data_IF_624232571262
#
_entry.id   IF_624232571262
#
_cell.length_a   1.000
_cell.length_b   1.000
_cell.length_c   1.000
_cell.angle_alpha   90.00
_cell.angle_beta   90.00
_cell.angle_gamma   90.00
#
_symmetry.space_group_name_H-M   'P 1'
#
loop_
_entity.id
_entity.type
_entity.pdbx_description
1 polymer ?
#
# COMPACT_ATOMS: atom_id res chain seq x y z
N UNK A 1 37.55 0.89 -8.96
CA UNK A 1 36.88 0.64 -7.64
C UNK A 1 35.57 0.17 -7.89
N UNK A 2 35.16 -1.11 -7.69
CA UNK A 2 33.67 -1.32 -8.12
C UNK A 2 32.72 -1.14 -6.94
N UNK A 3 31.92 -0.11 -7.33
CA UNK A 3 30.66 0.42 -6.41
C UNK A 3 29.76 -0.95 -6.41
N UNK A 4 29.87 -1.15 -5.22
CA UNK A 4 28.83 -2.06 -4.41
C UNK A 4 27.95 -2.37 -4.43
N UNK A 5 26.61 -2.36 -5.32
CA UNK A 5 25.52 -1.92 -5.21
C UNK A 5 24.70 -2.59 -4.72
N UNK A 6 23.66 -2.39 -4.04
CA UNK A 6 23.08 -2.97 -2.94
C UNK A 6 21.84 -2.69 -2.41
N UNK A 7 20.95 -1.59 -2.65
CA UNK A 7 19.42 -1.81 -3.44
C UNK A 7 19.11 -1.73 -4.25
N UNK A 8 18.62 -3.16 -4.45
CA UNK A 8 18.09 -3.99 -5.68
C UNK A 8 16.72 -3.47 -5.31
N UNK A 9 15.52 -3.94 -6.79
CA UNK A 9 14.72 -3.51 -7.30
C UNK A 9 13.89 -4.70 -7.54
N UNK A 10 13.04 -5.52 -7.52
CA UNK A 10 12.25 -6.87 -8.38
C UNK A 10 11.75 -5.95 -9.57
N UNK A 11 11.97 -6.42 -11.03
CA UNK A 11 11.74 -6.28 -11.92
C UNK A 11 11.57 -7.84 -13.02
N UNK A 12 10.45 -8.00 -13.08
CA UNK A 12 10.31 -9.13 -13.88
C UNK A 12 10.78 -10.77 -13.42
N UNK A 13 10.44 -10.67 -11.93
CA UNK A 13 10.78 -11.90 -11.55
C UNK A 13 12.29 -11.64 -10.93
N UNK A 14 12.86 -10.63 -11.16
CA UNK A 14 14.63 -10.59 -11.29
C UNK A 14 14.73 -9.39 -10.33
N UNK A 15 16.10 -9.85 -9.47
CA UNK A 15 16.34 -8.68 -8.78
C UNK A 15 17.60 -8.35 -9.16
N UNK A 16 17.34 -6.52 -9.74
CA UNK A 16 18.38 -5.84 -10.68
C UNK A 16 18.52 -4.81 -9.57
N UNK A 17 19.84 -4.55 -10.15
CA UNK A 17 20.91 -3.53 -8.68
C UNK A 17 20.18 -2.34 -9.52
N UNK A 18 20.44 -1.39 -8.07
CA UNK A 18 20.26 0.03 -8.40
C UNK A 18 21.29 0.93 -8.19
N UNK A 19 22.08 1.96 -9.19
CA UNK A 19 23.07 2.38 -9.12
C UNK A 19 22.81 3.65 -9.12
N UNK A 20 22.75 4.82 -7.98
CA UNK A 20 22.54 5.81 -7.55
C UNK A 20 23.68 6.51 -8.27
N UNK A 21 23.05 7.60 -9.11
CA UNK A 21 24.23 8.37 -9.88
C UNK A 21 24.48 9.38 -8.19
N UNK A 22 26.22 9.59 -8.17
CA UNK A 22 26.62 10.89 -7.47
C UNK A 22 25.88 12.38 -7.01
N UNK A 23 25.47 12.65 -6.42
CA UNK A 23 23.99 13.67 -6.05
C UNK A 23 23.73 13.70 -6.23
N UNK A 24 22.45 12.36 -6.48
CA UNK A 24 21.15 12.01 -6.85
C UNK A 24 20.36 11.24 -5.57
N UNK A 25 18.78 12.08 -5.98
CA UNK A 25 18.16 10.72 -4.85
C UNK A 25 17.80 9.28 -6.28
N UNK A 26 17.12 8.23 -5.40
CA UNK A 26 16.50 7.25 -5.86
C UNK A 26 15.09 7.40 -5.48
N UNK A 27 14.26 7.66 -6.23
CA UNK A 27 13.06 7.60 -5.90
C UNK A 27 12.16 6.78 -6.72
N UNK A 28 11.52 6.19 -5.17
CA UNK A 28 10.55 4.55 -5.26
C UNK A 28 8.85 5.19 -5.09
N UNK A 29 7.88 4.33 -6.10
CA UNK A 29 6.78 4.90 -6.22
C UNK A 29 6.50 3.27 -4.89
N UNK A 30 5.44 3.54 -4.18
CA UNK A 30 4.88 2.91 -3.37
C UNK A 30 3.36 2.90 -3.22
N UNK A 31 2.48 1.98 -2.27
CA UNK A 31 1.80 0.67 -3.13
C UNK A 31 0.55 2.23 -2.87
N UNK A 32 0.46 3.04 -1.90
CA UNK A 32 -0.33 4.41 -1.59
C UNK A 32 -0.68 4.28 -3.13
N UNK A 33 0.33 5.33 -3.85
CA UNK A 33 0.51 6.11 -4.93
C UNK A 33 0.11 4.83 -6.48
N UNK A 34 0.60 3.90 -5.94
CA UNK A 34 -0.05 3.04 -6.87
C UNK A 34 -1.87 2.46 -7.33
N UNK A 35 -2.17 2.75 -5.87
CA UNK A 35 -3.76 2.84 -5.66
C UNK A 35 -4.34 4.10 -6.12
N UNK A 36 -3.50 4.82 -5.99
CA UNK A 36 -4.16 6.49 -5.73
C UNK A 36 -4.26 6.92 -8.02
N UNK A 37 -2.95 6.13 -8.55
CA UNK A 37 -3.23 6.18 -9.60
C UNK A 37 -3.76 5.14 -10.67
N UNK A 38 -4.53 3.97 -10.09
CA UNK A 38 -5.47 3.38 -10.26
C UNK A 38 -4.47 2.26 -10.87
N UNK A 39 -3.00 1.85 -10.59
CA UNK A 39 -2.50 0.79 -11.16
C UNK A 39 -1.41 1.27 -12.77
N UNK A 40 -1.64 2.63 -12.64
CA UNK A 40 -0.80 2.99 -13.86
C UNK A 40 0.36 3.32 -13.07
N UNK A 41 0.89 4.11 -12.25
CA UNK A 41 2.23 3.80 -11.35
C UNK A 41 1.99 2.97 -10.68
N UNK A 42 3.57 1.04 -11.50
CA UNK A 42 3.54 0.30 -10.26
C UNK A 42 4.16 0.59 -9.02
N UNK A 43 3.73 0.21 -7.98
CA UNK A 43 4.48 0.30 -6.93
C UNK A 43 6.30 -1.09 -6.67
N UNK A 44 7.43 -0.53 -6.43
CA UNK A 44 8.33 -1.30 -6.31
C UNK A 44 8.93 -2.06 -5.33
N UNK A 45 8.66 -3.59 -5.34
CA UNK A 45 9.31 -4.14 -4.36
C UNK A 45 10.99 -3.90 -4.58
N UNK A 46 11.29 -3.77 -3.28
CA UNK A 46 12.96 -3.29 -3.31
C UNK A 46 13.31 -4.29 -1.88
N UNK A 47 14.73 -4.38 -1.92
CA UNK A 47 15.67 -4.41 -0.84
C UNK A 47 17.29 -4.11 -0.63
N UNK A 48 17.16 -4.31 0.56
CA UNK A 48 19.23 -3.88 0.76
C UNK A 48 19.77 -5.20 0.90
N UNK A 49 20.99 -4.97 0.68
CA UNK A 49 21.55 -6.20 0.39
C UNK A 49 22.34 -6.16 1.52
N UNK A 50 23.28 -7.30 2.37
CA UNK A 50 24.11 -6.85 3.25
C UNK A 50 25.37 -7.37 3.03
N UNK A 51 26.50 -6.42 3.21
CA UNK A 51 27.83 -6.88 2.66
C UNK A 51 28.50 -7.15 4.06
N UNK A 52 29.49 -8.28 4.20
CA UNK A 52 30.70 -8.37 5.25
C UNK A 52 31.37 -7.29 5.58
N UNK A 53 32.19 -6.73 4.27
CA UNK A 53 33.44 -6.14 4.57
C UNK A 53 32.95 -4.59 4.18
N UNK A 54 31.71 -3.50 3.68
CA UNK A 54 31.84 -2.44 4.11
C UNK A 54 30.78 -2.53 4.28
N UNK A 55 30.82 -1.43 5.11
CA UNK A 55 29.32 -0.50 6.07
C UNK A 55 28.92 0.26 4.70
N UNK A 56 27.56 0.56 4.72
CA UNK A 56 26.56 1.75 4.21
C UNK A 56 25.78 2.33 4.70
N UNK A 57 25.47 3.92 4.67
CA UNK A 57 24.08 4.38 5.20
C UNK A 57 23.55 5.18 4.00
N UNK A 58 22.60 4.82 4.22
CA UNK A 58 21.11 5.49 3.61
C UNK A 58 20.33 6.48 4.92
N UNK A 59 19.87 7.30 3.57
CA UNK A 59 18.57 8.11 4.28
C UNK A 59 17.00 7.50 3.68
N UNK A 60 16.45 7.51 4.56
CA UNK A 60 15.01 6.98 3.66
C UNK A 60 13.73 7.89 3.98
N UNK A 61 13.25 8.91 2.93
CA UNK A 61 11.87 9.67 3.09
C UNK A 61 10.78 9.29 2.77
N UNK A 62 9.52 9.22 3.27
CA UNK A 62 8.35 8.66 2.75
C UNK A 62 7.54 9.47 2.87
N UNK A 63 6.84 10.10 1.69
CA UNK A 63 5.84 11.04 1.39
C UNK A 63 4.42 10.30 1.53
N UNK A 64 3.95 10.48 2.81
CA UNK A 64 2.38 9.60 2.72
C UNK A 64 1.60 10.59 3.12
N UNK A 65 -0.14 10.68 2.76
CA UNK A 65 -1.08 11.21 3.10
C UNK A 65 -0.71 11.13 4.91
N UNK A 66 -1.82 12.36 5.38
CA UNK A 66 -2.28 12.20 6.47
C UNK A 66 -3.14 11.21 6.72
N UNK A 67 -3.15 10.72 8.15
CA UNK A 67 -4.05 9.21 8.68
C UNK A 67 -5.35 9.57 8.09
N UNK A 68 -6.26 10.46 8.39
CA UNK A 68 -7.77 10.19 8.25
C UNK A 68 -8.03 10.49 6.36
N UNK A 69 -7.11 10.62 5.71
CA UNK A 69 -7.19 10.75 4.34
C UNK A 69 -7.37 9.30 3.75
N UNK A 70 -8.61 9.75 2.86
CA UNK A 70 -9.26 8.27 1.99
C UNK A 70 -8.31 8.54 0.91
N UNK A 71 -7.87 7.12 0.65
CA UNK A 71 -7.10 6.68 -0.31
C UNK A 71 -7.96 6.58 -1.69
N UNK A 72 -8.15 7.11 -2.73
CA UNK A 72 -8.99 6.23 -3.88
C UNK A 72 -8.29 7.45 -5.31
N UNK A 73 -8.50 6.88 -6.35
CA UNK A 73 -7.83 7.06 -7.64
C UNK A 73 -8.89 8.82 -8.08
N UNK A 74 -8.47 9.23 -8.24
CA UNK A 74 -8.58 10.38 -9.29
C UNK A 74 -10.23 10.23 -10.21
N UNK A 75 -11.55 10.81 -9.98
CA UNK A 75 -12.37 10.38 -11.39
C UNK A 75 -11.86 10.51 -12.50
N UNK A 76 -11.20 11.54 -13.05
CA UNK A 76 -10.67 11.48 -14.75
C UNK A 76 -10.20 10.18 -14.79
N UNK A 77 -8.75 9.71 -13.89
CA UNK A 77 -8.73 7.65 -14.20
C UNK A 77 -9.29 6.69 -13.94
N UNK A 78 -10.35 6.99 -13.12
CA UNK A 78 -11.71 6.20 -13.64
C UNK A 78 -12.61 6.12 -14.92
N UNK A 79 -12.38 6.89 -15.14
CA UNK A 79 -13.16 7.51 -16.61
C UNK A 79 -12.20 7.24 -17.64
N UNK A 80 -11.30 7.96 -17.39
CA UNK A 80 -10.42 6.34 -19.31
C UNK A 80 -10.48 5.16 -18.51
N UNK A 81 -9.79 4.12 -17.58
CA UNK A 81 -10.47 3.05 -17.29
C UNK A 81 -11.60 2.25 -17.63
N UNK A 82 -12.54 3.27 -17.36
CA UNK A 82 -13.74 2.52 -18.00
C UNK A 82 -14.37 2.61 -19.32
N UNK A 83 -13.76 2.96 -20.44
CA UNK A 83 -13.05 2.98 -21.67
C UNK A 83 -12.46 1.72 -22.03
N UNK A 84 -11.93 1.10 -21.05
CA UNK A 84 -11.40 -0.28 -21.74
C UNK A 84 -11.52 -1.36 -20.65
N UNK A 85 -12.54 -1.25 -19.64
CA UNK A 85 -12.52 -2.35 -18.57
C UNK A 85 -13.60 -2.20 -18.28
N UNK A 86 -14.37 -3.29 -18.11
CA UNK A 86 -15.82 -3.42 -17.52
C UNK A 86 -15.55 -3.25 -15.90
N UNK A 87 -14.53 -3.34 -15.34
CA UNK A 87 -14.32 -3.55 -13.82
C UNK A 87 -12.94 -2.23 -13.71
N UNK A 88 -13.50 -0.84 -14.00
CA UNK A 88 -12.78 0.13 -14.07
C UNK A 88 -11.70 0.31 -12.19
N UNK A 89 -11.94 -0.59 -11.60
CA UNK A 89 -11.54 0.29 -10.31
C UNK A 89 -11.26 -0.70 -9.99
N UNK A 90 -9.66 -0.95 -9.54
CA UNK A 90 -9.26 -1.84 -8.59
C UNK A 90 -8.99 -2.53 -7.81
N UNK A 91 -8.81 -0.95 -6.59
CA UNK A 91 -8.40 -1.15 -5.85
C UNK A 91 -9.64 -0.62 -4.99
N UNK A 92 -10.29 -1.40 -3.72
CA UNK A 92 -10.90 -0.73 -2.70
C UNK A 92 -10.98 0.95 -1.71
N UNK A 93 -11.82 1.37 -1.59
CA UNK A 93 -11.48 2.89 -0.88
C UNK A 93 -11.15 2.40 0.68
N UNK A 94 -9.53 2.91 1.30
CA UNK A 94 -9.47 3.09 2.52
C UNK A 94 -8.67 4.20 3.19
N UNK A 95 -8.68 4.39 4.17
CA UNK A 95 -7.73 4.92 4.79
C UNK A 95 -6.55 5.02 4.82
N UNK A 96 -5.44 5.98 4.78
CA UNK A 96 -4.12 5.42 5.06
C UNK A 96 -3.67 4.78 6.37
N UNK A 97 -3.93 5.45 7.26
CA UNK A 97 -4.14 4.60 8.71
C UNK A 97 -4.33 3.20 8.71
N UNK A 98 -5.52 2.70 7.68
CA UNK A 98 -5.76 1.30 7.69
C UNK A 98 -4.70 0.42 7.08
N UNK A 99 -3.85 1.05 6.20
CA UNK A 99 -3.02 0.56 4.88
C UNK A 99 -1.66 0.43 6.12
N UNK A 100 -1.30 1.31 6.95
CA UNK A 100 -0.34 1.22 7.68
C UNK A 100 -0.21 0.93 9.09
N UNK A 101 -1.80 0.71 9.93
CA UNK A 101 -2.13 -0.83 10.30
C UNK A 101 -1.81 -1.57 9.85
N UNK A 102 -2.10 -2.17 8.75
CA UNK A 102 -2.10 -3.38 8.25
C UNK A 102 -1.07 -3.89 8.19
N UNK A 103 0.32 -3.43 7.35
CA UNK A 103 1.47 -3.19 6.87
C UNK A 103 2.79 -3.07 8.34
N UNK A 104 2.49 -2.48 9.53
CA UNK A 104 3.11 -2.60 10.27
C UNK A 104 2.57 -3.46 11.51
N UNK A 105 1.05 -4.17 11.42
CA UNK A 105 0.89 -4.98 12.77
C UNK A 105 0.44 -6.61 12.11
N UNK A 106 0.35 -6.99 10.86
CA UNK A 106 -0.27 -7.92 10.56
C UNK A 106 0.61 -8.37 9.18
N UNK A 107 1.52 -7.60 8.45
CA UNK A 107 1.31 -8.06 7.14
C UNK A 107 3.32 -7.51 7.03
N UNK A 108 4.02 -8.50 6.56
CA UNK A 108 5.04 -7.92 6.33
C UNK A 108 5.13 -7.65 4.52
N UNK A 109 5.36 -6.55 4.05
CA UNK A 109 5.39 -5.98 2.81
C UNK A 109 6.26 -6.52 1.91
N UNK A 110 5.69 -7.69 0.47
CA UNK A 110 6.00 -8.08 -0.39
C UNK A 110 4.86 -7.60 -1.85
N UNK A 111 5.22 -8.54 -2.94
CA UNK A 111 4.47 -8.55 -3.67
C UNK A 111 3.05 -8.35 -3.83
N UNK A 112 2.46 -9.13 -2.95
CA UNK A 112 0.88 -9.69 -2.45
C UNK A 112 0.49 -8.59 -1.63
N UNK A 113 1.23 -7.70 -1.21
CA UNK A 113 0.89 -6.51 0.25
C UNK A 113 -0.83 -6.46 -0.10
N UNK A 114 -1.05 -5.34 -1.43
CA UNK A 114 -2.55 -4.86 -1.78
C UNK A 114 -3.61 -5.90 -1.52
N UNK A 115 -3.21 -7.21 -2.63
CA UNK A 115 -4.35 -8.66 -2.56
C UNK A 115 -4.86 -8.99 -1.02
N UNK A 116 -3.41 -8.82 -0.32
CA UNK A 116 -3.72 -9.27 1.30
C UNK A 116 -4.53 -8.38 2.20
N UNK A 117 -3.59 -7.12 1.89
CA UNK A 117 -4.76 -5.97 2.42
C UNK A 117 -6.11 -5.60 1.96
N UNK A 118 -6.65 -6.14 0.73
CA UNK A 118 -7.56 -5.85 0.33
C UNK A 118 -8.96 -6.78 1.28
N UNK A 119 -8.16 -8.12 1.35
CA UNK A 119 -8.70 -9.45 2.08
C UNK A 119 -9.32 -9.00 3.52
N UNK A 120 -7.98 -8.59 3.66
CA UNK A 120 -8.26 -8.13 5.13
C UNK A 120 -8.70 -6.79 5.98
N UNK A 121 -9.46 -5.94 5.15
CA UNK A 121 -9.89 -5.08 4.93
C UNK A 121 -11.50 -5.79 4.71
N UNK A 122 -11.80 -6.10 3.86
CA UNK A 122 -12.66 -6.85 3.83
C UNK A 122 -13.50 -7.41 4.99
N UNK A 123 -12.72 -8.32 5.36
CA UNK A 123 -12.93 -8.94 6.78
C UNK A 123 -13.03 -8.25 7.96
N UNK A 124 -12.38 -7.19 8.09
CA UNK A 124 -12.71 -6.19 9.41
C UNK A 124 -14.01 -5.79 9.09
N UNK A 125 -14.43 -5.10 8.01
CA UNK A 125 -15.87 -4.53 7.92
C UNK A 125 -16.60 -5.51 7.82
N UNK A 126 -16.93 -6.80 7.86
CA UNK A 126 -17.50 -7.81 7.91
C UNK A 126 -17.96 -8.17 9.17
N UNK A 127 -16.85 -8.17 10.42
CA UNK A 127 -16.76 -8.37 11.48
C UNK A 127 -17.22 -7.14 12.18
N UNK A 128 -17.08 -5.80 11.88
CA UNK A 128 -17.71 -4.65 12.27
C UNK A 128 -19.56 -4.30 12.35
N UNK A 129 -19.64 -4.93 11.52
CA UNK A 129 -21.34 -5.46 11.00
C UNK A 129 -21.97 -5.84 11.63
N UNK A 130 -21.09 -7.45 11.90
CA UNK A 130 -21.75 -8.41 12.73
C UNK A 130 -22.00 -7.92 14.37
N UNK A 131 -20.71 -7.28 14.76
CA UNK A 131 -21.26 -6.57 16.29
C UNK A 131 -22.30 -5.69 16.48
N UNK A 132 -22.07 -4.81 15.21
CA UNK A 132 -23.04 -3.48 15.37
C UNK A 132 -25.01 -4.50 15.59
N UNK A 133 -24.78 -5.34 14.68
CA UNK A 133 -26.76 -6.23 14.40
C UNK A 133 -26.65 -6.70 16.05
N UNK A 134 -25.53 -7.02 16.97
CA UNK A 134 -25.76 -7.70 17.92
C UNK A 134 -26.07 -6.87 19.24
N UNK A 135 -26.35 -5.55 18.94
CA UNK A 135 -26.80 -4.38 19.50
C UNK A 135 -28.27 -4.23 19.23
N UNK A 136 -29.49 -4.31 19.29
CA UNK A 136 -30.34 -3.52 19.18
C UNK A 136 -30.83 -3.02 20.86
N UNK A 137 -31.64 -2.22 20.31
CA UNK A 137 -31.74 -1.47 21.86
C UNK A 137 -33.15 -2.23 22.33
N UNK A 138 -32.89 -2.99 23.46
CA UNK A 138 -34.28 -3.79 24.27
C UNK A 138 -35.12 -2.71 24.44
N UNK A 139 -36.21 -2.65 24.23
CA UNK A 139 -37.43 -1.43 23.80
C UNK A 139 -37.85 -1.67 25.51
N UNK A 140 -38.23 -0.63 26.14
CA UNK A 140 -38.35 -0.34 27.67
C UNK A 140 -39.92 -0.35 27.22
N UNK A 141 -40.71 -1.30 27.95
CA UNK A 141 -41.77 -1.11 28.31
C UNK A 141 -41.94 0.06 29.34
N UNK A 142 -42.45 1.52 29.41
CA UNK A 142 -43.05 1.66 30.17
C UNK A 142 -44.37 1.76 30.22
N UNK A 143 -45.69 1.08 31.03
CA UNK A 143 -46.73 1.18 31.76
C UNK A 143 -47.57 2.47 32.49
N UNK A 144 -48.41 2.67 31.78
CA UNK A 144 -48.73 3.72 32.61
C UNK A 144 -49.62 3.18 33.85
#
# INVERSE_FOLDING_TARGET
MSSIMRFQVLVDGEWRAVRPRTGALVVSIGDTFMTLSNGLYRSCLHRAVVHRERERRSLVFFLCPREGHVVLPPPCLLAVAAREQEQPRRYPDFTWADLARFTQRHYRADAGTLDAFARWLGAAATCAAATSASHSPDTAHETV
#
